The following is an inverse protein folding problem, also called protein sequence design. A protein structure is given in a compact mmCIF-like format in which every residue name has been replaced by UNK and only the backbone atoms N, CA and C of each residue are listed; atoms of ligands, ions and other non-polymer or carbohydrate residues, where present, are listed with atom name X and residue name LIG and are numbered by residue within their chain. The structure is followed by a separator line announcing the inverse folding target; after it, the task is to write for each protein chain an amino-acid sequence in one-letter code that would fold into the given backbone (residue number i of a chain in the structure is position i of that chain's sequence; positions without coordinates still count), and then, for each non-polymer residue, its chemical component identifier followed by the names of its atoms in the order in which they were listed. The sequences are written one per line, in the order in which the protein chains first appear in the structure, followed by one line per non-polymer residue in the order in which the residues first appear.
data_IF_294627001920
#
_entry.id   IF_294627001920
#
_cell.length_a   1.000
_cell.length_b   1.000
_cell.length_c   1.000
_cell.angle_alpha   90.00
_cell.angle_beta   90.00
_cell.angle_gamma   90.00
#
_symmetry.space_group_name_H-M   'P 1'
#
loop_
_entity.id
_entity.type
_entity.pdbx_description
1 polymer ?
#
# COMPACT_ATOMS: atom_id res chain seq x y z
N UNK A 1 -0.33 -6.40 49.17
CA UNK A 1 -1.26 -6.53 48.41
C UNK A 1 -1.40 -7.33 47.64
N UNK A 2 -2.05 -8.75 47.53
CA UNK A 2 -1.77 -9.67 46.25
C UNK A 2 -3.25 -9.84 45.80
N UNK A 3 -3.51 -9.49 44.50
CA UNK A 3 -4.49 -10.09 43.52
C UNK A 3 -4.77 -10.75 42.69
N UNK A 4 -5.57 -11.92 42.88
CA UNK A 4 -5.65 -13.20 42.43
C UNK A 4 -6.73 -13.73 41.20
N UNK A 5 -6.22 -13.76 40.39
CA UNK A 5 -6.75 -13.91 38.84
C UNK A 5 -6.87 -15.15 38.39
N UNK A 6 -8.54 -15.55 38.93
CA UNK A 6 -9.48 -16.65 38.87
C UNK A 6 -9.62 -16.76 37.62
N UNK A 7 -10.22 -17.99 36.62
CA UNK A 7 -10.96 -17.98 35.70
C UNK A 7 -12.18 -18.98 36.41
N UNK A 8 -13.28 -18.17 36.73
CA UNK A 8 -14.59 -19.10 36.81
C UNK A 8 -15.17 -19.28 35.76
N UNK A 9 -15.57 -20.37 35.35
CA UNK A 9 -16.32 -20.81 34.38
C UNK A 9 -18.14 -20.48 34.48
N UNK A 10 -18.41 -20.48 35.90
CA UNK A 10 -19.74 -20.72 35.98
C UNK A 10 -20.34 -19.39 37.23
N UNK A 11 -19.15 -17.90 37.20
CA UNK A 11 -19.48 -16.90 38.00
C UNK A 11 -20.69 -15.87 37.01
N UNK A 12 -21.75 -16.34 37.42
CA UNK A 12 -22.84 -15.42 36.62
C UNK A 12 -22.79 -14.06 37.12
N UNK A 13 -21.96 -13.69 38.02
CA UNK A 13 -22.12 -12.98 38.76
C UNK A 13 -20.49 -11.82 38.22
N UNK A 14 -19.74 -12.03 37.40
CA UNK A 14 -18.47 -11.41 37.35
C UNK A 14 -18.43 -11.03 36.08
N UNK A 15 -18.40 -9.91 35.17
CA UNK A 15 -18.41 -9.66 33.91
C UNK A 15 -16.93 -9.73 34.04
N UNK A 16 -16.98 -10.45 32.50
CA UNK A 16 -15.43 -10.63 32.08
C UNK A 16 -14.94 -9.55 31.50
N UNK A 17 -13.70 -9.16 32.27
CA UNK A 17 -12.85 -8.15 32.09
C UNK A 17 -12.12 -7.78 30.01
N UNK A 18 -11.91 -8.87 30.03
CA UNK A 18 -11.46 -8.90 28.51
C UNK A 18 -12.76 -8.83 27.47
N UNK A 19 -13.55 -9.13 27.91
CA UNK A 19 -15.28 -8.92 26.63
C UNK A 19 -15.43 -7.30 26.46
N UNK A 20 -14.98 -6.47 27.13
CA UNK A 20 -15.35 -5.08 27.18
C UNK A 20 -14.35 -4.45 26.19
N UNK A 21 -13.10 -4.72 26.36
CA UNK A 21 -11.78 -3.75 25.98
C UNK A 21 -11.79 -4.08 24.14
N UNK A 22 -12.06 -4.93 23.61
CA UNK A 22 -12.26 -5.20 22.11
C UNK A 22 -13.51 -4.33 21.48
N UNK A 23 -14.60 -4.42 22.40
CA UNK A 23 -15.68 -3.27 21.74
C UNK A 23 -15.31 -1.89 21.51
N UNK A 24 -14.74 -1.78 22.67
CA UNK A 24 -14.33 -0.36 22.79
C UNK A 24 -13.18 0.21 21.98
N UNK A 25 -12.27 -0.90 21.70
CA UNK A 25 -11.29 -0.54 20.84
C UNK A 25 -11.61 -0.21 19.55
N UNK A 26 -13.20 -1.14 18.79
CA UNK A 26 -13.04 -1.25 17.72
C UNK A 26 -14.32 -0.19 17.31
N UNK A 27 -14.72 0.30 17.98
CA UNK A 27 -15.84 1.37 18.03
C UNK A 27 -14.41 2.66 17.81
N UNK A 28 -13.35 2.77 18.73
CA UNK A 28 -12.65 4.01 18.47
C UNK A 28 -11.60 3.90 17.05
N UNK A 29 -11.68 3.07 16.52
CA UNK A 29 -10.99 2.25 15.06
C UNK A 29 -12.38 3.13 14.26
N UNK A 30 -13.32 2.98 14.42
CA UNK A 30 -14.89 3.01 13.25
C UNK A 30 -14.48 4.41 13.44
N UNK A 31 -14.70 5.09 14.15
CA UNK A 31 -14.54 6.77 14.46
C UNK A 31 -13.09 6.97 13.95
N UNK A 32 -11.98 6.31 13.74
CA UNK A 32 -11.01 7.32 13.49
C UNK A 32 -10.53 7.02 11.83
N UNK A 33 -11.12 6.26 11.47
CA UNK A 33 -11.31 5.82 10.46
C UNK A 33 -12.66 6.93 9.49
N UNK A 34 -13.94 7.02 9.78
CA UNK A 34 -14.59 7.84 9.62
C UNK A 34 -14.10 9.34 9.41
N UNK A 35 -13.39 9.65 10.42
CA UNK A 35 -13.30 11.43 10.58
C UNK A 35 -11.89 11.24 9.72
N UNK A 36 -11.27 10.31 9.29
CA UNK A 36 -10.44 9.98 8.20
C UNK A 36 -11.02 10.18 6.92
N UNK A 37 -12.01 9.46 6.26
CA UNK A 37 -12.83 9.40 4.91
C UNK A 37 -13.27 11.19 4.92
N UNK A 38 -13.69 11.37 6.34
CA UNK A 38 -14.66 12.73 5.88
C UNK A 38 -13.35 14.07 5.29
N UNK A 39 -11.91 14.18 6.39
CA UNK A 39 -10.89 14.64 5.78
C UNK A 39 -10.66 14.47 4.53
N UNK A 40 -10.23 13.85 3.81
CA UNK A 40 -9.92 13.05 2.48
C UNK A 40 -10.78 14.26 1.79
N UNK A 41 -12.14 13.78 1.99
CA UNK A 41 -13.61 14.17 0.89
C UNK A 41 -13.58 15.68 0.98
N UNK A 42 -12.92 16.74 2.23
CA UNK A 42 -13.19 17.58 2.27
C UNK A 42 -11.65 18.59 1.32
N UNK A 43 -10.90 17.57 1.65
CA UNK A 43 -9.04 18.10 0.75
C UNK A 43 -9.37 17.56 -0.74
N UNK A 44 -10.16 16.71 -0.96
CA UNK A 44 -10.65 16.59 -2.42
C UNK A 44 -11.72 17.78 -3.01
N UNK A 45 -12.34 18.24 -2.23
CA UNK A 45 -13.00 19.10 -2.43
C UNK A 45 -12.52 20.58 -2.48
N UNK A 46 -11.54 20.80 -2.12
CA UNK A 46 -10.65 22.25 -2.04
C UNK A 46 -9.69 22.03 -3.24
N UNK A 47 -9.11 20.59 -3.48
CA UNK A 47 -8.39 20.64 -4.65
C UNK A 47 -9.11 20.83 -5.98
N UNK A 48 -10.68 20.28 -6.19
CA UNK A 48 -11.74 20.38 -7.61
C UNK A 48 -11.82 22.03 -7.31
N UNK A 49 -12.03 22.46 -6.30
CA UNK A 49 -12.49 23.85 -6.32
C UNK A 49 -10.90 24.90 -6.59
N UNK A 50 -9.88 24.67 -6.59
CA UNK A 50 -9.03 25.46 -6.69
C UNK A 50 -8.74 25.59 -8.09
N UNK A 51 -9.55 24.71 -9.18
CA UNK A 51 -8.92 24.91 -10.81
C UNK A 51 -7.49 24.73 -10.81
N UNK A 52 -6.74 23.80 -10.19
CA UNK A 52 -5.23 24.33 -10.44
C UNK A 52 -4.81 22.95 -11.22
N UNK A 53 -4.18 23.24 -12.11
CA UNK A 53 -3.46 22.00 -12.59
C UNK A 53 -2.97 20.97 -12.13
N UNK A 54 -2.31 21.08 -10.86
CA UNK A 54 -1.31 20.61 -10.17
C UNK A 54 -2.31 19.45 -9.74
N UNK A 55 -1.79 18.69 -9.70
CA UNK A 55 -1.99 17.00 -9.66
C UNK A 55 -1.39 17.07 -8.02
N UNK A 56 -2.39 16.49 -6.70
CA UNK A 56 -2.10 15.97 -5.34
C UNK A 56 -1.84 14.65 -5.26
N UNK A 57 -0.90 14.25 -4.56
CA UNK A 57 -0.83 12.79 -3.84
C UNK A 57 -1.60 12.97 -2.62
N UNK A 58 -2.57 12.77 -2.29
CA UNK A 58 -2.52 12.44 -0.35
C UNK A 58 -2.70 11.08 -0.31
N UNK A 59 -2.08 10.99 1.01
CA UNK A 59 -1.64 9.16 1.94
C UNK A 59 -2.74 9.46 2.84
N UNK A 60 -3.44 8.57 3.11
CA UNK A 60 -3.88 8.41 4.46
C UNK A 60 -4.14 7.07 4.69
N UNK A 61 -4.06 6.59 6.32
CA UNK A 61 -4.15 5.62 6.74
C UNK A 61 -5.88 5.32 7.38
N UNK A 62 -5.96 4.07 6.68
CA UNK A 62 -6.95 3.21 7.11
C UNK A 62 -7.40 2.25 8.27
N UNK A 63 -7.35 1.98 8.71
CA UNK A 63 -7.10 0.89 9.83
C UNK A 63 -8.65 -0.52 9.55
N UNK A 64 -9.72 -0.42 9.11
CA UNK A 64 -10.37 -1.06 8.58
C UNK A 64 -10.48 -1.36 7.35
N UNK A 65 -10.37 -2.33 6.62
CA UNK A 65 -9.94 -2.62 5.60
C UNK A 65 -11.21 -2.52 4.53
N UNK A 66 -12.75 -2.58 5.25
CA UNK A 66 -13.95 -2.64 4.56
C UNK A 66 -13.88 -0.72 3.83
N UNK A 67 -13.41 0.29 5.19
CA UNK A 67 -13.51 1.50 5.25
C UNK A 67 -12.59 1.65 4.11
N UNK A 68 -11.11 1.19 4.30
CA UNK A 68 -10.38 1.46 2.38
C UNK A 68 -11.17 0.93 1.45
N UNK A 69 -11.87 0.03 1.45
CA UNK A 69 -12.76 -0.33 0.11
C UNK A 69 -13.49 1.26 -0.26
N UNK A 70 -14.82 1.67 0.85
CA UNK A 70 -14.92 2.67 0.18
C UNK A 70 -14.37 3.86 -0.09
N UNK A 71 -13.07 4.14 1.03
CA UNK A 71 -11.79 5.34 0.32
C UNK A 71 -12.03 5.15 -1.21
N UNK A 72 -11.57 4.02 -1.36
CA UNK A 72 -10.74 4.03 -2.94
C UNK A 72 -11.87 4.07 -4.14
N UNK A 73 -13.09 4.24 -3.72
CA UNK A 73 -14.18 3.99 -4.87
C UNK A 73 -14.62 5.77 -5.02
N UNK A 74 -14.10 6.44 -3.66
CA UNK A 74 -14.92 7.88 -3.53
C UNK A 74 -13.46 8.52 -4.07
N UNK A 75 -11.86 8.10 -3.61
CA UNK A 75 -10.88 8.83 -3.56
C UNK A 75 -9.77 8.34 -4.69
N UNK A 76 -10.10 8.30 -6.15
CA UNK A 76 -9.64 7.46 -6.93
C UNK A 76 -8.46 8.20 -7.06
N UNK A 77 -7.05 7.75 -7.15
CA UNK A 77 -5.94 8.22 -6.82
C UNK A 77 -4.91 8.25 -5.56
N UNK A 78 -5.50 8.49 -4.55
CA UNK A 78 -5.31 8.56 -3.34
C UNK A 78 -4.47 7.09 -3.03
N UNK A 79 -3.35 7.13 -1.91
CA UNK A 79 -2.66 5.87 -1.17
C UNK A 79 -3.22 5.89 0.04
N UNK A 80 -3.90 4.66 0.08
CA UNK A 80 -4.73 4.79 1.36
C UNK A 80 -4.27 3.13 1.93
N UNK A 81 -2.96 3.39 3.28
CA UNK A 81 -2.46 2.17 3.79
C UNK A 81 -3.49 1.37 4.56
N UNK A 82 -3.71 0.43 4.78
CA UNK A 82 -4.50 -0.39 5.34
C UNK A 82 -3.13 -1.29 6.60
N UNK A 83 -3.29 -1.43 7.55
CA UNK A 83 -2.46 -2.14 8.72
C UNK A 83 -2.42 -3.82 8.47
N UNK A 84 -3.05 -4.59 7.27
CA UNK A 84 -3.12 -5.52 6.53
C UNK A 84 -1.51 -5.70 5.67
N UNK A 85 -1.03 -4.76 5.59
CA UNK A 85 0.22 -4.71 5.34
C UNK A 85 1.51 -5.35 6.10
N UNK A 86 1.26 -5.22 7.26
CA UNK A 86 1.72 -5.68 8.54
C UNK A 86 1.43 -6.75 8.69
N UNK A 87 0.55 -6.87 8.96
CA UNK A 87 -0.03 -8.73 8.50
C UNK A 87 0.69 -9.81 7.50
N UNK A 88 0.75 -9.10 6.18
CA UNK A 88 1.73 -9.58 5.09
C UNK A 88 3.12 -9.46 5.75
N UNK A 89 3.56 -8.95 5.71
CA UNK A 89 5.42 -8.79 6.34
C UNK A 89 5.52 -9.98 7.27
N UNK A 90 4.28 -9.63 8.51
CA UNK A 90 4.56 -10.96 9.52
C UNK A 90 4.25 -12.96 8.69
N UNK A 91 3.71 -12.44 7.88
CA UNK A 91 3.55 -13.87 7.05
C UNK A 91 4.69 -14.27 6.33
N UNK A 92 5.10 -12.98 5.49
CA UNK A 92 6.42 -13.63 4.57
C UNK A 92 7.75 -13.67 5.53
N UNK A 93 7.78 -13.42 6.50
CA UNK A 93 8.58 -13.32 7.81
C UNK A 93 8.58 -14.72 8.48
N UNK A 94 7.43 -14.86 8.63
CA UNK A 94 7.30 -16.61 9.18
C UNK A 94 7.43 -18.05 8.05
N UNK A 95 7.00 -17.41 7.11
CA UNK A 95 7.15 -18.68 5.72
C UNK A 95 9.11 -18.37 5.99
N UNK A 96 10.05 -17.13 5.59
CA UNK A 96 11.34 -17.54 5.40
C UNK A 96 11.97 -16.20 6.15
N UNK A 97 12.45 -16.58 7.69
CA UNK A 97 13.22 -15.58 8.41
C UNK A 97 14.06 -14.57 7.82
N UNK A 98 14.90 -15.05 6.44
CA UNK A 98 15.85 -14.65 5.15
C UNK A 98 15.20 -13.72 4.62
N UNK A 99 14.52 -13.02 4.47
CA UNK A 99 13.62 -12.40 3.86
C UNK A 99 13.67 -10.69 5.12
N UNK A 100 13.85 -10.90 6.14
CA UNK A 100 13.94 -9.83 6.99
C UNK A 100 15.27 -9.30 6.57
N UNK A 101 16.17 -9.77 6.17
CA UNK A 101 17.58 -9.07 5.79
C UNK A 101 17.02 -8.35 4.40
N UNK A 102 16.08 -8.45 3.83
CA UNK A 102 15.65 -7.69 2.50
C UNK A 102 15.00 -6.31 3.01
N UNK A 103 14.11 -7.02 3.79
CA UNK A 103 12.90 -6.10 4.58
C UNK A 103 14.10 -4.81 5.20
N UNK A 104 14.76 -5.30 6.30
CA UNK A 104 16.05 -4.40 6.40
C UNK A 104 16.45 -3.58 5.88
N UNK A 105 16.84 -3.95 4.59
CA UNK A 105 17.47 -2.90 3.61
C UNK A 105 16.37 -2.08 3.24
N UNK A 106 15.68 -2.46 2.45
CA UNK A 106 14.09 -1.75 1.71
C UNK A 106 13.72 -0.83 2.65
N UNK A 107 12.98 -0.92 3.72
CA UNK A 107 12.27 -0.41 4.43
C UNK A 107 13.10 0.75 5.13
N UNK A 108 14.47 1.07 5.33
CA UNK A 108 15.32 1.83 5.99
C UNK A 108 15.54 3.25 4.81
N UNK A 109 15.72 4.31 5.12
CA UNK A 109 16.16 5.21 4.34
C UNK A 109 17.65 5.77 3.98
N UNK A 110 18.35 4.46 3.61
CA UNK A 110 19.28 4.27 3.42
C UNK A 110 19.62 3.05 2.18
N UNK A 111 19.67 3.33 1.10
CA UNK A 111 20.41 2.55 0.01
C UNK A 111 20.20 1.25 0.04
N UNK A 112 19.48 0.48 -1.55
CA UNK A 112 18.76 0.98 -1.99
C UNK A 112 17.20 1.29 -1.96
N UNK A 113 16.92 1.90 -2.18
CA UNK A 113 15.51 2.49 -2.67
C UNK A 113 14.87 2.08 -4.26
N UNK A 114 13.38 2.21 -3.51
CA UNK A 114 12.63 1.30 -4.65
C UNK A 114 11.84 2.73 -5.34
N UNK A 115 12.18 3.43 -6.63
CA UNK A 115 11.67 4.48 -7.49
C UNK A 115 10.63 4.00 -8.83
N UNK A 116 9.53 4.82 -9.12
CA UNK A 116 9.05 5.28 -10.13
C UNK A 116 9.47 6.48 -11.06
N UNK A 117 10.54 5.71 -12.02
CA UNK A 117 10.95 6.51 -13.00
C UNK A 117 10.48 6.86 -14.41
N UNK A 118 10.50 7.28 -15.35
CA UNK A 118 9.88 8.07 -16.52
C UNK A 118 10.69 7.00 -16.93
N UNK A 119 10.30 5.95 -17.96
CA UNK A 119 10.50 5.35 -19.16
C UNK A 119 11.32 5.85 -20.25
N UNK A 120 11.05 6.74 -20.90
CA UNK A 120 11.66 7.82 -21.89
C UNK A 120 13.21 7.84 -20.82
N UNK A 121 13.76 7.81 -19.76
CA UNK A 121 14.51 8.27 -19.34
C UNK A 121 15.69 7.04 -19.45
N UNK A 122 15.24 5.78 -19.86
CA UNK A 122 16.06 4.58 -20.63
C UNK A 122 16.23 3.87 -21.52
N UNK A 123 14.70 4.07 -22.01
CA UNK A 123 14.49 3.39 -23.32
C UNK A 123 13.72 3.81 -24.36
N UNK A 124 13.73 4.00 -25.39
CA UNK A 124 13.24 4.75 -26.81
C UNK A 124 11.43 3.88 -26.19
N UNK A 125 10.62 5.22 -26.78
CA UNK A 125 8.95 5.42 -26.99
C UNK A 125 8.36 4.48 -28.10
N UNK A 126 7.69 4.09 -27.92
CA UNK A 126 6.91 3.72 -29.64
C UNK A 126 7.66 2.92 -30.43
N UNK A 127 8.54 2.29 -29.60
CA UNK A 127 8.90 0.93 -30.04
C UNK A 127 8.76 -0.36 -29.29
N UNK A 128 8.56 -1.54 -29.81
CA UNK A 128 8.55 -2.84 -29.13
C UNK A 128 9.97 -3.27 -28.33
N UNK A 129 10.08 -3.33 -27.02
CA UNK A 129 11.34 -3.78 -26.12
C UNK A 129 11.23 -4.43 -25.29
N UNK A 130 11.77 -5.62 -25.10
CA UNK A 130 12.10 -7.03 -24.15
C UNK A 130 12.16 -6.61 -22.97
N UNK A 131 12.04 -6.91 -21.97
CA UNK A 131 12.03 -6.52 -20.37
C UNK A 131 13.54 -6.89 -19.93
N UNK A 132 14.60 -7.89 -21.01
CA UNK A 132 15.88 -8.05 -21.22
C UNK A 132 16.52 -6.73 -21.27
N UNK A 133 15.99 -6.17 -22.43
CA UNK A 133 16.95 -4.62 -22.54
C UNK A 133 16.33 -3.59 -21.85
N UNK A 134 15.45 -3.39 -21.03
CA UNK A 134 15.07 -2.65 -20.20
C UNK A 134 16.00 -2.73 -18.92
N UNK A 135 16.26 -3.97 -18.73
CA UNK A 135 17.37 -4.51 -17.14
C UNK A 135 18.68 -3.82 -17.85
N UNK A 136 19.11 -4.17 -19.30
CA UNK A 136 20.17 -3.99 -19.30
C UNK A 136 20.23 -2.94 -19.76
N UNK A 137 19.65 -1.64 -20.31
CA UNK A 137 19.72 -0.48 -20.31
C UNK A 137 19.13 0.38 -18.19
N UNK A 138 18.60 -0.02 -17.73
CA UNK A 138 19.31 0.62 -16.41
C UNK A 138 19.77 0.29 -15.40
N UNK A 139 20.65 -1.24 -15.91
CA UNK A 139 21.89 -1.58 -14.97
C UNK A 139 23.37 -0.46 -15.38
N UNK A 140 23.44 0.23 -16.85
CA UNK A 140 23.72 1.49 -17.23
C UNK A 140 23.59 2.75 -16.00
N UNK A 141 22.83 2.58 -15.71
CA UNK A 141 22.81 3.53 -14.33
C UNK A 141 22.57 3.60 -12.82
N UNK A 142 23.07 2.01 -12.49
CA UNK A 142 23.36 1.45 -11.27
C UNK A 142 22.27 1.28 -11.17
N UNK A 143 20.93 1.12 -11.71
CA UNK A 143 19.73 0.72 -11.28
C UNK A 143 19.27 -0.35 -11.57
N UNK A 144 18.13 -1.31 -10.76
CA UNK A 144 17.28 -2.61 -11.85
C UNK A 144 15.85 -2.45 -11.60
N UNK A 145 15.97 -2.46 -12.96
CA UNK A 145 14.43 -2.41 -13.46
C UNK A 145 13.69 -3.99 -12.74
N UNK A 146 13.18 -3.87 -11.88
CA UNK A 146 12.11 -4.82 -11.05
C UNK A 146 10.70 -5.00 -11.77
N UNK A 147 9.92 -4.12 -12.97
CA UNK A 147 8.50 -4.21 -13.22
C UNK A 147 8.03 -2.83 -13.90
N UNK A 148 7.53 -2.67 -14.22
CA UNK A 148 7.33 -1.27 -14.96
C UNK A 148 5.19 -0.85 -14.73
N UNK A 149 5.10 0.44 -14.94
CA UNK A 149 3.50 0.46 -14.95
C UNK A 149 3.08 1.16 -16.17
N UNK A 150 2.02 0.73 -16.97
CA UNK A 150 1.28 1.21 -18.23
C UNK A 150 0.33 2.22 -17.51
N UNK A 151 0.35 3.56 -18.00
CA UNK A 151 -0.62 4.73 -17.63
C UNK A 151 -1.84 4.57 -18.56
N UNK A 152 -2.35 3.77 -18.99
CA UNK A 152 -3.61 3.85 -20.21
C UNK A 152 -4.23 2.84 -19.13
N UNK A 153 -3.91 1.82 -18.35
CA UNK A 153 -4.49 1.11 -17.03
C UNK A 153 -4.50 1.77 -15.85
N UNK A 154 -3.95 3.23 -15.81
CA UNK A 154 -3.84 3.77 -14.64
C UNK A 154 -4.95 3.91 -13.69
N UNK A 155 -6.31 3.46 -13.92
CA UNK A 155 -7.72 3.37 -13.00
C UNK A 155 -7.93 1.96 -13.57
N UNK A 156 -7.72 0.89 -13.94
CA UNK A 156 -8.26 -0.30 -14.38
C UNK A 156 -7.54 -1.13 -12.67
N UNK A 157 -8.55 -1.17 -11.72
CA UNK A 157 -8.07 -2.06 -10.61
C UNK A 157 -7.63 -3.41 -10.88
N UNK A 158 -8.32 -4.22 -11.81
CA UNK A 158 -8.15 -5.42 -12.08
C UNK A 158 -6.93 -5.95 -12.91
N UNK A 159 -6.25 -4.82 -13.36
CA UNK A 159 -5.04 -4.98 -13.70
C UNK A 159 -3.96 -4.14 -12.80
N UNK A 160 -4.13 -4.37 -11.97
CA UNK A 160 -3.17 -3.09 -10.56
C UNK A 160 -2.72 -2.28 -10.78
N UNK A 161 -3.56 -0.93 -11.78
CA UNK A 161 -3.28 0.19 -12.40
C UNK A 161 -2.25 0.13 -13.15
N UNK A 162 -1.95 -1.12 -13.53
CA UNK A 162 -1.12 -1.24 -14.60
C UNK A 162 -0.06 -1.60 -14.11
N UNK A 163 0.59 -1.70 -13.28
CA UNK A 163 1.74 -2.31 -12.21
C UNK A 163 1.70 -3.56 -12.64
N UNK A 164 2.89 -4.02 -13.16
CA UNK A 164 3.83 -5.49 -13.23
C UNK A 164 4.51 -5.33 -13.28
N UNK A 165 5.29 -6.36 -11.63
CA UNK A 165 6.52 -6.72 -11.21
C UNK A 165 6.96 -8.07 -12.14
N UNK A 166 8.33 -8.08 -11.79
CA UNK A 166 8.79 -9.65 -12.36
C UNK A 166 8.40 -10.07 -13.52
N UNK A 167 8.15 -9.08 -15.00
CA UNK A 167 8.04 -9.15 -16.14
C UNK A 167 8.48 -10.50 -16.71
N UNK A 168 7.88 -11.33 -17.64
CA UNK A 168 8.73 -12.25 -18.73
C UNK A 168 9.91 -11.27 -19.31
N UNK A 169 11.18 -12.02 -19.33
CA UNK A 169 12.03 -11.41 -20.08
C UNK A 169 12.06 -11.27 -21.14
N UNK A 170 11.31 -12.13 -22.30
CA UNK A 170 11.00 -12.30 -23.34
C UNK A 170 9.73 -11.51 -24.15
N UNK A 171 8.76 -10.54 -22.95
CA UNK A 171 7.86 -10.19 -23.11
C UNK A 171 8.35 -8.73 -23.83
N UNK A 172 7.32 -8.18 -24.56
CA UNK A 172 7.41 -7.09 -25.49
C UNK A 172 6.56 -6.35 -25.04
N UNK A 173 7.18 -5.38 -24.97
CA UNK A 173 6.21 -4.07 -24.44
C UNK A 173 6.41 -2.83 -25.06
N UNK A 174 5.37 -2.06 -25.35
CA UNK A 174 5.73 -0.47 -25.95
C UNK A 174 5.16 0.54 -25.09
N UNK A 175 6.15 1.30 -24.99
CA UNK A 175 6.03 2.86 -23.79
C UNK A 175 5.73 4.01 -24.56
N UNK A 176 4.56 4.62 -24.28
CA UNK A 176 4.24 5.46 -25.33
C UNK A 176 4.18 6.55 -23.81
#
# INVERSE_FOLDING_TARGET
CAQLTIIDPNCKSCKPLLANEESEQQNLIEEADAECLICLLYLKNIIDKSNNEKTFSIVAEIYDIRNCQLANRTCANDFIVSLNLISKYISQLSENKNIKKVDDVLLIADDPEIYLCLASMFVPLETPISCYQILEETLKYQCLAIGYRLMKYLHDETRFFGIVLNPDKQEQIIFS
#
